data_IF_614646218726
#
_entry.id   IF_614646218726
#
_cell.length_a   1.000
_cell.length_b   1.000
_cell.length_c   1.000
_cell.angle_alpha   90.00
_cell.angle_beta   90.00
_cell.angle_gamma   90.00
#
_symmetry.space_group_name_H-M   'P 1'
#
loop_
_entity.id
_entity.type
_entity.pdbx_description
1 polymer ?
#
# COMPACT_ATOMS: atom_id res chain seq x y z
N UNK A 1 10.17 -12.82 10.14
CA UNK A 1 10.92 -12.44 10.63
C UNK A 1 12.06 -12.13 10.03
N UNK A 2 13.16 -12.41 9.67
CA UNK A 2 14.36 -12.03 8.79
C UNK A 2 13.55 -11.06 7.53
N UNK A 3 12.87 -11.16 6.86
CA UNK A 3 12.43 -10.66 5.78
C UNK A 3 12.21 -9.15 6.14
N UNK A 4 10.86 -9.74 7.82
CA UNK A 4 10.74 -8.02 7.70
C UNK A 4 11.64 -7.08 8.09
N UNK A 5 12.55 -7.58 9.14
CA UNK A 5 13.96 -6.99 9.33
C UNK A 5 14.55 -6.45 8.32
N UNK A 6 14.45 -6.95 6.91
CA UNK A 6 15.75 -6.21 6.42
C UNK A 6 14.51 -5.52 5.47
N UNK A 7 13.29 -5.48 5.45
CA UNK A 7 12.39 -4.23 5.21
C UNK A 7 12.15 -3.26 5.75
N UNK A 8 12.51 -3.26 7.05
CA UNK A 8 11.83 -3.14 8.03
C UNK A 8 12.32 -2.20 9.25
N UNK A 9 14.10 -3.10 9.16
CA UNK A 9 14.36 -2.74 10.00
C UNK A 9 14.44 -3.72 11.27
N UNK A 10 15.63 -3.24 12.47
CA UNK A 10 15.75 -4.62 13.31
C UNK A 10 14.39 -4.85 13.93
N UNK A 11 14.34 -6.08 14.68
CA UNK A 11 12.75 -6.21 15.14
C UNK A 11 12.58 -5.48 16.27
N UNK A 12 11.60 -4.49 16.42
CA UNK A 12 12.15 -3.82 17.83
C UNK A 12 12.04 -3.96 19.26
N UNK A 13 11.51 -5.42 19.46
CA UNK A 13 11.67 -6.14 20.81
C UNK A 13 12.65 -7.08 20.70
N UNK A 14 13.59 -6.39 20.50
CA UNK A 14 14.81 -8.03 19.96
C UNK A 14 15.01 -8.42 21.57
N UNK A 15 15.00 -7.91 22.90
CA UNK A 15 15.50 -8.26 24.08
C UNK A 15 14.12 -8.95 24.69
N UNK A 16 13.70 -9.20 23.91
CA UNK A 16 12.25 -10.48 24.20
C UNK A 16 12.45 -11.27 23.00
N UNK A 17 11.64 -12.50 23.41
CA UNK A 17 10.93 -13.97 22.60
C UNK A 17 9.71 -13.67 21.64
N UNK A 18 9.82 -13.66 20.65
CA UNK A 18 8.84 -13.70 19.86
C UNK A 18 7.92 -14.86 20.20
N UNK A 19 6.93 -14.57 19.70
CA UNK A 19 6.08 -16.11 19.55
C UNK A 19 4.58 -15.93 19.37
N UNK A 20 3.87 -17.64 18.78
CA UNK A 20 2.44 -17.29 18.76
C UNK A 20 1.82 -18.39 19.99
N UNK A 21 0.46 -17.43 20.32
CA UNK A 21 -0.84 -18.44 20.80
C UNK A 21 -1.32 -18.83 20.55
N UNK A 22 -2.46 -19.18 20.29
CA UNK A 22 -3.80 -19.71 20.17
C UNK A 22 -5.17 -19.58 20.63
N UNK A 23 -6.16 -18.98 20.83
CA UNK A 23 -7.30 -18.85 21.01
C UNK A 23 -8.18 -18.84 20.25
N UNK A 24 -9.40 -18.86 20.63
CA UNK A 24 -10.85 -18.66 20.01
C UNK A 24 -11.50 -17.54 19.19
N UNK A 25 -10.95 -17.37 18.51
CA UNK A 25 -10.68 -15.89 17.54
C UNK A 25 -10.59 -16.15 16.37
N UNK A 26 -11.42 -14.98 15.49
CA UNK A 26 -11.67 -15.10 13.94
C UNK A 26 -10.61 -14.37 13.01
N UNK A 27 -9.43 -14.48 13.65
CA UNK A 27 -8.41 -14.05 13.25
C UNK A 27 -7.29 -14.00 14.00
N UNK A 28 -6.33 -12.61 14.01
CA UNK A 28 -5.41 -12.61 14.82
C UNK A 28 -5.90 -11.21 16.04
N UNK A 29 -4.40 -11.13 16.77
CA UNK A 29 -4.02 -9.63 17.63
C UNK A 29 -2.78 -9.92 17.90
N UNK A 30 -2.22 -8.47 17.40
CA UNK A 30 -0.70 -8.68 17.45
C UNK A 30 0.01 -7.72 18.60
N UNK A 31 -0.76 -8.90 19.58
CA UNK A 31 0.05 -8.13 21.15
C UNK A 31 1.34 -8.43 21.11
N UNK A 32 1.97 -7.30 21.53
CA UNK A 32 3.72 -6.91 21.48
C UNK A 32 3.98 -8.66 22.29
N UNK A 33 5.25 -9.17 20.74
CA UNK A 33 6.41 -10.12 21.29
C UNK A 33 5.59 -11.29 21.55
N UNK A 34 4.15 -11.53 21.46
CA UNK A 34 3.48 -12.66 21.78
C UNK A 34 1.83 -12.21 20.97
N UNK A 35 1.89 -12.43 19.84
CA UNK A 35 0.97 -12.56 18.85
C UNK A 35 -0.30 -13.98 18.82
N UNK A 36 -1.50 -13.36 19.00
CA UNK A 36 -2.47 -14.20 19.25
C UNK A 36 -3.10 -14.49 17.65
N UNK A 37 -3.65 -15.98 17.70
CA UNK A 37 -3.95 -16.44 16.22
C UNK A 37 -5.37 -17.49 16.62
N UNK A 38 -6.35 -17.05 15.98
CA UNK A 38 -7.27 -18.13 15.98
C UNK A 38 -7.05 -19.31 14.90
N UNK A 39 -5.95 -19.19 14.25
CA UNK A 39 -5.78 -20.08 13.61
C UNK A 39 -4.51 -20.01 12.62
N UNK A 40 -3.13 -21.04 12.04
CA UNK A 40 -2.26 -20.47 11.55
C UNK A 40 -2.08 -20.29 10.07
N UNK A 41 -1.95 -19.39 9.44
CA UNK A 41 -1.65 -19.45 8.02
C UNK A 41 -0.60 -18.36 8.23
N UNK A 42 0.15 -18.50 6.67
CA UNK A 42 1.47 -18.19 6.53
C UNK A 42 1.00 -16.08 5.96
N UNK A 43 -0.58 -15.96 5.97
CA UNK A 43 -0.68 -14.80 5.49
C UNK A 43 -0.94 -13.98 7.14
N UNK A 44 -1.74 -14.47 7.91
CA UNK A 44 -2.52 -14.37 8.78
C UNK A 44 -0.95 -13.92 9.72
N UNK A 45 -0.39 -15.04 9.69
CA UNK A 45 1.10 -14.56 10.69
C UNK A 45 1.82 -13.84 9.92
N UNK A 46 2.15 -13.35 8.77
CA UNK A 46 2.80 -11.93 7.95
C UNK A 46 2.00 -10.95 8.66
N UNK A 47 0.38 -10.57 8.78
CA UNK A 47 -0.05 -9.52 9.16
C UNK A 47 0.35 -9.40 10.76
N UNK A 48 0.05 -9.91 11.45
CA UNK A 48 0.38 -10.06 12.70
C UNK A 48 1.71 -9.88 13.25
N UNK A 49 2.75 -10.43 11.99
CA UNK A 49 4.00 -10.27 12.87
C UNK A 49 4.50 -8.47 12.00
N UNK A 50 3.90 -8.15 10.69
CA UNK A 50 4.28 -7.05 10.63
C UNK A 50 3.85 -6.17 11.49
N UNK A 51 2.64 -6.37 12.43
CA UNK A 51 2.43 -5.13 13.48
C UNK A 51 3.30 -4.82 14.33
N UNK A 52 4.25 -5.90 14.42
CA UNK A 52 5.20 -5.72 15.45
C UNK A 52 6.08 -4.17 14.66
N UNK A 53 5.97 -3.98 14.12
CA UNK A 53 6.85 -2.63 13.14
C UNK A 53 5.90 -1.51 13.48
N UNK A 54 4.75 -2.02 12.91
CA UNK A 54 3.33 -1.17 12.45
C UNK A 54 2.22 -1.30 13.14
N UNK A 55 2.24 -0.92 14.76
CA UNK A 55 1.58 -0.85 15.71
C UNK A 55 1.96 -1.32 16.79
N UNK A 56 2.68 -1.47 16.40
CA UNK A 56 3.61 -1.88 18.27
C UNK A 56 4.76 -1.24 18.46
N UNK A 57 6.03 -0.91 17.82
CA UNK A 57 6.71 -0.13 17.50
C UNK A 57 6.37 1.57 17.37
N UNK A 58 5.39 1.33 16.44
CA UNK A 58 5.06 3.00 15.99
C UNK A 58 3.63 2.43 15.90
N UNK A 59 2.89 3.63 15.97
CA UNK A 59 1.16 3.66 15.60
C UNK A 59 0.88 4.78 15.17
N UNK A 60 -0.61 4.38 15.02
CA UNK A 60 -1.26 5.80 14.21
C UNK A 60 -1.77 6.91 15.76
N UNK A 61 -1.31 8.04 15.23
CA UNK A 61 -2.14 8.84 16.40
C UNK A 61 -3.03 9.05 16.83
N UNK A 62 -3.70 8.47 15.73
CA UNK A 62 -5.68 8.66 16.13
C UNK A 62 -6.50 7.60 14.69
N UNK A 63 -7.13 6.96 15.58
CA UNK A 63 -8.27 6.33 14.62
C UNK A 63 -8.53 6.69 13.41
N UNK A 64 -8.48 7.79 12.64
CA UNK A 64 -8.17 8.50 11.62
C UNK A 64 -7.38 7.87 10.77
N UNK A 65 -6.13 7.10 11.24
CA UNK A 65 -4.78 6.81 10.56
C UNK A 65 -5.00 5.41 10.87
N UNK A 66 -5.93 4.70 11.14
CA UNK A 66 -5.62 3.21 11.66
C UNK A 66 -5.03 2.42 10.66
N UNK A 67 -4.74 3.28 9.27
CA UNK A 67 -4.42 2.14 7.85
C UNK A 67 -2.65 2.50 7.97
N UNK A 68 -2.15 3.04 8.71
CA UNK A 68 -0.92 3.08 9.31
C UNK A 68 -0.20 1.79 9.91
N UNK A 69 -1.24 1.30 10.47
CA UNK A 69 -1.18 -0.25 11.33
C UNK A 69 -1.92 -1.33 10.34
N UNK A 70 -3.19 -1.25 10.00
CA UNK A 70 -3.63 -2.73 9.34
C UNK A 70 -2.98 -2.43 8.09
N UNK A 71 -2.86 -0.93 7.38
CA UNK A 71 -2.64 -1.14 5.99
C UNK A 71 -1.12 -1.78 6.01
N UNK A 72 -0.16 -1.24 7.00
CA UNK A 72 1.19 -1.68 6.38
C UNK A 72 1.12 -3.25 6.77
N UNK A 73 0.18 -3.68 8.05
CA UNK A 73 0.40 -5.14 8.55
C UNK A 73 0.06 -5.89 6.97
N UNK A 74 -1.20 -5.47 6.46
CA UNK A 74 -1.79 -6.05 5.27
C UNK A 74 -0.96 -5.91 3.68
N UNK A 75 0.06 -4.63 3.95
CA UNK A 75 1.07 -4.86 3.24
C UNK A 75 1.97 -5.99 3.22
N UNK A 76 2.41 -6.17 4.66
CA UNK A 76 3.13 -6.98 4.67
C UNK A 76 3.20 -8.52 4.26
N UNK A 77 1.61 -8.68 4.93
CA UNK A 77 1.21 -10.12 3.70
C UNK A 77 1.30 -10.17 1.67
N UNK A 78 1.10 -9.24 1.40
CA UNK A 78 2.12 -8.90 0.33
C UNK A 78 3.50 -9.34 -0.23
N UNK A 79 3.75 -8.50 0.84
CA UNK A 79 5.66 -8.13 1.22
C UNK A 79 5.98 -10.04 0.87
N UNK A 80 5.56 -10.64 1.77
CA UNK A 80 5.71 -12.03 2.34
C UNK A 80 5.14 -12.70 0.95
N UNK A 81 4.45 -12.90 0.17
CA UNK A 81 3.87 -13.50 -0.98
C UNK A 81 5.17 -13.49 -2.02
N UNK A 82 5.57 -11.81 -2.03
CA UNK A 82 6.35 -11.50 -2.99
C UNK A 82 7.26 -12.20 -2.86
N UNK A 83 8.75 -12.11 -2.02
CA UNK A 83 9.55 -12.54 -1.47
C UNK A 83 9.78 -14.41 -0.93
N UNK A 84 8.71 -14.79 -0.20
CA UNK A 84 8.86 -15.76 0.17
C UNK A 84 7.97 -16.91 -1.13
N UNK A 85 7.24 -16.57 -1.62
CA UNK A 85 6.43 -17.82 -2.79
C UNK A 85 7.03 -17.55 -4.34
N UNK A 86 6.04 -16.49 -4.66
CA UNK A 86 6.32 -15.44 -5.83
C UNK A 86 5.67 -14.23 -6.06
N UNK A 87 6.50 -13.39 -7.53
CA UNK A 87 5.97 -12.52 -7.73
C UNK A 87 4.19 -12.42 -8.49
N UNK A 88 3.52 -13.65 -9.61
CA UNK A 88 2.28 -13.98 -9.61
C UNK A 88 1.30 -14.08 -8.06
N UNK A 89 1.62 -14.69 -6.99
CA UNK A 89 1.23 -14.86 -6.17
C UNK A 89 0.36 -13.51 -5.50
N UNK A 90 1.89 -12.54 -5.12
CA UNK A 90 1.57 -11.58 -4.84
C UNK A 90 0.85 -10.53 -5.45
N UNK A 91 0.80 -10.67 -7.33
CA UNK A 91 -0.04 -9.55 -7.97
C UNK A 91 -1.41 -9.97 -7.88
N UNK A 92 -1.67 -11.33 -7.73
CA UNK A 92 -2.89 -12.21 -7.55
C UNK A 92 -3.67 -11.33 -5.87
N UNK A 93 -2.97 -12.00 -4.89
CA UNK A 93 -3.44 -11.16 -3.78
C UNK A 93 -3.82 -9.76 -3.78
N UNK A 94 -2.95 -8.91 -4.25
CA UNK A 94 -3.26 -7.27 -5.11
C UNK A 94 -4.57 -7.07 -5.64
N UNK A 95 -4.01 -8.14 -6.60
CA UNK A 95 -5.56 -8.00 -7.39
C UNK A 95 -6.85 -8.27 -6.51
N UNK A 96 -6.61 -9.31 -5.65
CA UNK A 96 -8.08 -9.38 -5.14
C UNK A 96 -8.93 -8.27 -4.10
N UNK A 97 -7.44 -7.76 -3.59
CA UNK A 97 -7.82 -6.47 -3.15
C UNK A 97 -8.47 -5.56 -3.93
N UNK A 98 -7.70 -5.20 -5.05
CA UNK A 98 -8.38 -4.33 -5.96
C UNK A 98 -9.99 -4.63 -6.05
N UNK A 99 -10.15 -5.73 -6.61
CA UNK A 99 -11.73 -6.22 -6.84
C UNK A 99 -12.51 -5.65 -5.42
N UNK A 100 -12.22 -6.04 -3.90
CA UNK A 100 -13.04 -5.67 -3.08
C UNK A 100 -12.41 -4.03 -2.85
N UNK A 101 -11.74 -3.46 -2.92
CA UNK A 101 -11.90 -2.07 -3.24
C UNK A 101 -12.76 -1.78 -4.13
N UNK A 102 -12.83 -1.79 -5.36
CA UNK A 102 -14.02 -1.77 -6.49
C UNK A 102 -14.92 -2.26 -6.49
N UNK A 103 -15.34 -2.62 -5.39
CA UNK A 103 -16.52 -3.56 -4.95
C UNK A 103 -18.04 -1.98 -4.40
N UNK A 104 -17.87 -1.32 -4.30
CA UNK A 104 -18.10 -0.16 -3.86
C UNK A 104 -17.60 1.12 -4.20
N UNK A 105 -18.03 2.03 -5.35
CA UNK A 105 -18.29 3.48 -5.37
C UNK A 105 -17.49 3.94 -3.87
N UNK A 106 -16.47 5.43 -3.65
CA UNK A 106 -16.38 5.64 -2.74
C UNK A 106 -15.46 5.58 -1.34
N UNK A 107 -15.03 5.95 -0.73
CA UNK A 107 -14.36 6.03 0.51
C UNK A 107 -13.02 6.10 0.87
N UNK A 108 -12.34 6.75 1.53
CA UNK A 108 -10.35 7.36 2.01
C UNK A 108 -10.49 6.13 2.91
N UNK A 109 -9.16 6.00 2.61
CA UNK A 109 -8.44 5.34 4.14
C UNK A 109 -8.56 6.09 5.21
N UNK A 110 -8.19 7.44 4.71
CA UNK A 110 -8.86 8.37 6.39
C UNK A 110 -10.11 8.30 7.13
N UNK A 111 -10.23 8.11 8.15
CA UNK A 111 -11.49 7.34 8.91
C UNK A 111 -11.95 8.67 9.32
N UNK A 112 -13.16 9.60 8.91
CA UNK A 112 -13.32 10.69 9.02
C UNK A 112 -14.39 10.85 10.52
N UNK A 113 -15.21 8.97 10.60
CA UNK A 113 -15.79 8.83 11.77
C UNK A 113 -14.99 7.94 12.49
N UNK A 114 -14.21 8.62 13.53
CA UNK A 114 -13.45 7.87 14.75
C UNK A 114 -14.25 7.20 15.54
N UNK A 115 -15.51 7.48 15.83
CA UNK A 115 -16.29 6.55 16.73
C UNK A 115 -17.08 5.82 15.95
N UNK A 116 -16.94 5.50 15.06
CA UNK A 116 -17.31 4.16 14.26
C UNK A 116 -16.48 3.05 14.00
N UNK A 117 -16.74 2.09 14.89
CA UNK A 117 -15.67 1.00 15.06
C UNK A 117 -15.97 0.20 13.45
N UNK A 118 -16.99 0.01 12.80
CA UNK A 118 -17.08 -0.52 11.62
C UNK A 118 -16.59 -0.05 10.78
N UNK A 119 -16.64 1.24 10.85
CA UNK A 119 -15.67 2.11 9.84
C UNK A 119 -14.06 1.93 9.87
N UNK A 120 -13.73 1.93 11.23
CA UNK A 120 -11.62 2.15 11.47
C UNK A 120 -11.74 0.68 11.50
N UNK A 121 -12.11 -0.62 11.04
CA UNK A 121 -12.05 -1.81 10.99
C UNK A 121 -12.66 -2.38 9.95
N UNK A 122 -13.19 -1.22 8.48
CA UNK A 122 -13.17 -2.05 7.13
C UNK A 122 -12.19 -2.62 6.66
N UNK A 123 -12.51 -3.58 6.31
CA UNK A 123 -11.82 -4.69 5.78
C UNK A 123 -11.39 -4.24 4.06
N UNK A 124 -12.51 -3.72 3.73
CA UNK A 124 -12.31 -2.81 2.23
C UNK A 124 -11.57 -1.30 2.26
N UNK A 125 -11.64 -0.73 3.39
CA UNK A 125 -10.84 0.27 3.02
C UNK A 125 -9.39 0.71 4.25
N UNK A 126 -9.53 0.20 5.67
CA UNK A 126 -8.99 0.61 6.25
C UNK A 126 -7.38 -0.52 5.74
N UNK A 127 -7.87 -2.08 5.56
CA UNK A 127 -7.40 -3.36 5.17
C UNK A 127 -6.33 -3.22 3.91
N UNK A 128 -7.54 -3.29 2.47
CA UNK A 128 -7.43 -3.89 1.48
C UNK A 128 -7.42 -1.91 0.77
N UNK A 129 -7.55 -0.94 1.23
CA UNK A 129 -6.92 0.08 0.24
C UNK A 129 -6.05 0.76 0.92
N UNK A 130 -5.66 0.22 2.39
CA UNK A 130 -5.00 0.88 2.86
C UNK A 130 -3.16 0.23 2.34
N UNK A 131 -3.55 -1.37 2.30
CA UNK A 131 -1.87 -1.84 1.04
C UNK A 131 -2.31 -1.35 0.09
N UNK A 132 -3.15 -1.41 -0.84
CA UNK A 132 -3.11 -0.93 -2.05
C UNK A 132 -2.41 0.69 -2.25
N UNK A 133 -2.88 1.26 -1.14
CA UNK A 133 -1.82 2.68 -1.54
C UNK A 133 -1.12 3.10 -1.31
N UNK A 134 -0.27 1.56 -0.22
CA UNK A 134 0.98 1.53 0.31
C UNK A 134 1.69 0.77 -0.79
N UNK A 135 1.33 0.26 -1.33
CA UNK A 135 1.65 -0.36 -2.73
C UNK A 135 2.27 0.62 -4.22
N UNK A 136 1.02 1.28 -3.89
CA UNK A 136 1.10 2.95 -4.85
C UNK A 136 1.75 3.41 -4.70
N UNK A 137 2.39 4.09 -3.71
CA UNK A 137 3.13 4.63 -3.24
C UNK A 137 4.78 4.16 -3.74
N UNK A 138 5.01 2.69 -3.58
CA UNK A 138 5.97 2.31 -3.80
C UNK A 138 6.27 2.39 -5.38
N UNK A 139 5.04 1.94 -6.11
CA UNK A 139 5.33 2.13 -7.69
C UNK A 139 5.01 3.36 -7.97
N UNK A 140 4.78 4.52 -7.27
CA UNK A 140 5.21 5.98 -7.90
C UNK A 140 6.85 6.39 -7.92
N UNK A 141 7.32 5.85 -6.26
CA UNK A 141 8.68 6.01 -6.23
C UNK A 141 10.02 5.55 -7.10
N UNK A 142 9.09 4.14 -7.47
CA UNK A 142 9.88 3.03 -8.64
C UNK A 142 11.83 3.23 -8.38
N UNK A 143 11.27 2.81 -6.94
CA UNK A 143 12.70 2.81 -6.52
C UNK A 143 12.78 1.86 -5.42
N UNK A 144 13.02 0.72 -5.03
CA UNK A 144 12.58 0.01 -3.91
C UNK A 144 13.48 0.16 -2.75
N UNK A 145 14.91 -0.14 -3.08
CA UNK A 145 16.27 0.86 -2.01
C UNK A 145 15.71 2.31 -1.24
N UNK A 146 15.33 3.36 -2.18
CA UNK A 146 14.86 4.60 -1.12
C UNK A 146 13.33 3.99 -0.60
N UNK A 147 12.63 3.15 -1.07
CA UNK A 147 11.18 3.37 -0.47
C UNK A 147 11.35 2.27 0.60
N UNK A 148 12.09 1.49 1.05
CA UNK A 148 12.27 0.61 2.05
C UNK A 148 13.39 0.87 2.95
N UNK A 149 14.17 2.17 2.53
CA UNK A 149 14.72 2.59 3.27
C UNK A 149 14.37 3.83 4.11
N UNK A 150 13.32 4.90 3.62
CA UNK A 150 12.16 5.81 3.85
C UNK A 150 11.55 4.81 5.60
N UNK A 151 10.96 3.72 5.07
CA UNK A 151 10.18 3.27 6.03
C UNK A 151 11.22 2.57 7.05
N UNK A 152 12.87 2.39 7.07
CA UNK A 152 13.04 1.98 7.96
C UNK A 152 13.64 3.17 8.71
N UNK A 153 13.96 4.22 8.05
CA UNK A 153 13.85 5.62 8.77
C UNK A 153 12.59 5.96 9.64
N UNK A 154 11.44 6.21 9.21
CA UNK A 154 10.37 5.67 9.95
C UNK A 154 10.24 5.30 11.29
N UNK A 155 10.72 3.74 11.00
CA UNK A 155 10.93 3.19 12.70
C UNK A 155 11.69 3.53 13.62
N UNK A 156 12.80 4.21 12.63
CA UNK A 156 14.13 4.89 14.14
C UNK A 156 12.91 6.13 14.19
N UNK A 157 12.78 6.80 13.78
CA UNK A 157 12.37 8.39 14.19
C UNK A 157 11.23 8.38 15.33
N UNK A 158 10.63 7.20 15.04
CA UNK A 158 9.08 7.16 15.25
C UNK A 158 8.31 5.84 16.31
N UNK A 159 9.99 5.43 16.65
CA UNK A 159 10.08 4.21 17.47
C UNK A 159 9.49 4.88 19.03
N UNK A 160 8.38 3.83 19.17
CA UNK A 160 7.95 4.42 20.48
C UNK A 160 7.01 5.34 21.05
N UNK A 161 6.27 6.02 19.69
CA UNK A 161 6.24 6.90 19.29
C UNK A 161 4.92 6.82 18.56
N UNK A 162 4.11 7.77 18.04
CA UNK A 162 2.91 7.67 16.87
C UNK A 162 3.26 8.73 15.91
N UNK A 163 2.08 8.44 14.43
CA UNK A 163 2.60 9.04 13.64
C UNK A 163 1.12 8.96 12.41
N UNK A 164 0.85 9.88 12.30
CA UNK A 164 0.16 10.34 11.09
C UNK A 164 0.18 10.22 9.25
N UNK A 165 -0.41 9.86 8.73
CA UNK A 165 -1.15 9.59 7.24
C UNK A 165 0.80 10.71 6.56
N UNK A 166 0.37 12.10 6.95
CA UNK A 166 1.35 12.83 6.54
C UNK A 166 2.76 12.64 7.05
N UNK A 167 3.54 12.03 8.14
CA UNK A 167 4.51 11.84 8.18
C UNK A 167 5.27 10.79 7.81
N UNK A 168 4.37 10.04 7.13
CA UNK A 168 5.09 9.02 6.11
C UNK A 168 5.01 9.89 4.74
N UNK A 169 3.70 10.54 4.25
CA UNK A 169 4.57 11.68 3.22
C UNK A 169 5.44 12.45 2.79
N UNK A 170 5.74 12.76 4.42
CA UNK A 170 7.09 13.51 4.45
C UNK A 170 8.64 12.89 4.55
N UNK A 171 8.55 11.39 5.06
CA UNK A 171 9.69 10.54 4.69
C UNK A 171 9.59 10.11 3.29
N UNK A 172 8.95 9.71 2.61
CA UNK A 172 8.72 9.27 1.57
C UNK A 172 9.14 10.50 0.53
N UNK A 173 9.03 11.75 0.73
CA UNK A 173 9.33 12.93 -0.63
C UNK A 173 10.84 13.45 -0.01
N UNK A 174 10.81 13.53 1.21
CA UNK A 174 12.49 13.60 1.89
C UNK A 174 13.53 12.13 1.05
N UNK A 175 12.99 11.33 1.41
CA UNK A 175 13.80 10.11 0.77
C UNK A 175 14.13 10.03 -0.92
N UNK A 176 12.97 10.20 -1.67
CA UNK A 176 12.69 10.45 -2.79
C UNK A 176 13.28 11.70 -3.54
N UNK A 177 12.90 12.79 -2.76
CA UNK A 177 12.97 14.28 -3.51
C UNK A 177 11.80 13.98 -4.48
N UNK A 178 10.47 13.15 -4.62
CA UNK A 178 9.04 13.66 -4.82
C UNK A 178 8.16 14.41 -4.67
N UNK A 179 7.92 15.19 -5.27
CA UNK A 179 6.53 15.91 -4.67
C UNK A 179 5.24 14.59 -4.66
N UNK A 180 4.87 14.25 -3.52
CA UNK A 180 3.62 13.47 -2.89
C UNK A 180 2.56 14.36 -2.89
N UNK A 181 2.10 15.52 -2.62
CA UNK A 181 1.21 16.46 -2.13
C UNK A 181 -0.06 15.81 -2.92
N UNK A 182 -0.62 15.83 -4.12
CA UNK A 182 -1.28 14.92 -4.93
C UNK A 182 -1.61 13.86 -4.97
N UNK A 183 -0.84 13.15 -4.53
CA UNK A 183 -1.28 11.32 -4.58
C UNK A 183 -1.70 11.37 -2.95
N UNK A 184 -1.34 12.43 -1.83
CA UNK A 184 -1.78 11.84 -0.15
C UNK A 184 -3.50 12.78 -0.47
N UNK A 185 -3.38 14.04 -1.43
CA UNK A 185 -4.81 14.64 -1.32
C UNK A 185 -5.94 13.88 -2.62
N UNK A 186 -5.65 12.89 -2.97
CA UNK A 186 -6.21 11.67 -3.63
C UNK A 186 -6.56 10.62 -3.24
N UNK A 187 -5.32 9.52 -2.62
CA UNK A 187 -5.26 8.28 -2.44
C UNK A 187 -5.65 8.53 -0.96
N UNK A 188 -5.39 9.71 -0.02
CA UNK A 188 -5.07 8.84 1.62
C UNK A 188 -6.43 9.52 1.75
N UNK A 189 -6.85 11.20 1.42
CA UNK A 189 -7.95 11.75 1.90
C UNK A 189 -8.91 11.77 0.87
N UNK A 190 -8.82 11.42 -0.11
CA UNK A 190 -9.71 11.52 -1.54
C UNK A 190 -10.13 10.16 -1.29
N UNK A 191 -11.59 9.71 -1.99
CA UNK A 191 -12.68 9.20 -2.02
C UNK A 191 -12.79 7.94 -3.15
N UNK A 192 -12.27 6.86 -3.51
CA UNK A 192 -13.25 6.32 -4.84
C UNK A 192 -11.16 5.35 -5.25
N UNK A 193 -11.50 5.62 -6.65
CA UNK A 193 -10.27 4.88 -7.53
C UNK A 193 -11.00 5.46 -8.82
N UNK A 194 -9.99 5.54 -9.90
CA UNK A 194 -9.84 5.80 -11.29
C UNK A 194 -10.08 4.43 -11.92
N UNK A 195 -10.89 4.85 -12.42
CA UNK A 195 -10.98 3.52 -14.20
C UNK A 195 -10.21 4.41 -15.53
N UNK A 196 -9.11 3.96 -15.57
CA UNK A 196 -8.31 3.87 -16.47
C UNK A 196 -8.41 3.24 -18.20
N UNK A 197 -8.25 4.25 -19.84
CA UNK A 197 -8.64 3.80 -20.80
C UNK A 197 -7.30 4.37 -21.73
N UNK A 198 -6.94 3.28 -22.16
CA UNK A 198 -5.65 3.23 -23.02
C UNK A 198 -6.25 3.68 -24.73
N UNK A 199 -5.87 4.45 -26.04
CA UNK A 199 -6.12 4.30 -27.07
C UNK A 199 -4.64 4.77 -27.55
N UNK A 200 -4.84 3.79 -28.60
CA UNK A 200 -3.59 3.73 -29.52
C UNK A 200 -3.65 3.98 -30.80
N UNK A 201 -2.74 4.68 -31.52
CA UNK A 201 -2.40 4.66 -33.16
C UNK A 201 -1.21 5.05 -34.09
N UNK A 202 -0.34 4.52 -34.69
CA UNK A 202 0.73 4.78 -35.66
C UNK A 202 0.78 5.74 -36.94
N UNK A 203 1.46 6.43 -36.62
CA UNK A 203 1.57 7.20 -37.66
C UNK A 203 3.09 7.39 -38.29
N UNK A 204 3.73 6.69 -39.44
CA UNK A 204 4.64 6.48 -39.63
C UNK A 204 5.55 5.52 -38.79
N UNK A 205 6.48 5.66 -38.38
CA UNK A 205 7.17 5.19 -37.47
C UNK A 205 7.54 5.88 -35.60
N UNK A 206 6.47 6.63 -35.80
CA UNK A 206 5.51 7.06 -33.43
C UNK A 206 4.67 6.52 -33.41
N UNK A 207 4.66 6.40 -32.10
CA UNK A 207 3.58 5.71 -31.51
C UNK A 207 2.81 6.81 -30.94
N UNK A 208 1.48 7.21 -30.82
CA UNK A 208 0.82 7.75 -30.28
C UNK A 208 0.02 7.18 -29.61
N UNK A 209 -0.08 7.91 -28.38
CA UNK A 209 -1.23 7.10 -26.87
C UNK A 209 -1.64 8.35 -26.19
N UNK A 210 -2.97 8.09 -26.27
CA UNK A 210 -4.15 8.75 -25.46
C UNK A 210 -4.15 7.83 -23.82
N UNK A 211 -4.25 8.69 -22.71
CA UNK A 211 -4.75 7.88 -21.83
C UNK A 211 -5.88 8.51 -20.96
N UNK A 212 -6.94 8.07 -21.12
CA UNK A 212 -7.65 8.78 -19.93
C UNK A 212 -8.48 8.19 -18.69
N UNK A 213 -9.25 8.78 -17.77
CA UNK A 213 -9.37 8.20 -16.42
C UNK A 213 -10.73 8.69 -16.11
N UNK A 214 -11.43 7.90 -15.32
CA UNK A 214 -12.87 8.80 -14.92
C UNK A 214 -12.51 8.15 -13.59
N UNK A 215 -13.68 8.39 -12.62
CA UNK A 215 -13.00 8.35 -10.95
C UNK A 215 -14.46 7.92 -10.18
N UNK A 216 -14.32 6.98 -9.12
CA UNK A 216 -15.76 6.30 -8.89
C UNK A 216 -17.04 7.70 -7.95
N UNK A 217 -15.75 8.40 -7.28
CA UNK A 217 -16.22 9.10 -6.12
C UNK A 217 -16.05 10.60 -6.66
N UNK A 218 -16.30 11.69 -5.22
CA UNK A 218 -15.66 12.72 -5.79
C UNK A 218 -14.68 13.41 -5.67
N UNK A 219 -13.45 12.60 -5.16
CA UNK A 219 -12.20 12.95 -5.78
C UNK A 219 -11.76 13.09 -7.77
N UNK A 220 -11.82 14.33 -8.04
CA UNK A 220 -11.99 14.69 -9.59
C UNK A 220 -11.20 14.14 -10.50
N UNK A 221 -9.83 13.66 -9.89
CA UNK A 221 -8.66 12.64 -10.38
C UNK A 221 -7.53 12.12 -9.76
N UNK A 222 -7.11 11.40 -10.42
CA UNK A 222 -5.98 10.59 -9.85
C UNK A 222 -5.02 10.64 -10.51
N UNK A 223 -3.41 11.42 -10.06
CA UNK A 223 -2.56 11.47 -10.39
C UNK A 223 -1.55 10.88 -9.76
N UNK A 224 -0.83 9.44 -10.85
CA UNK A 224 -0.12 8.51 -10.50
C UNK A 224 0.86 8.05 -11.90
N UNK A 225 1.80 7.35 -11.99
CA UNK A 225 2.56 6.65 -13.36
C UNK A 225 1.23 5.74 -13.44
N UNK A 226 1.51 5.50 -14.59
CA UNK A 226 1.27 3.98 -15.31
C UNK A 226 2.32 3.37 -16.24
N UNK A 227 2.21 1.88 -15.97
CA UNK A 227 3.21 1.54 -17.02
C UNK A 227 2.09 0.09 -18.10
N UNK A 228 2.88 0.90 -19.39
CA UNK A 228 1.77 0.10 -20.33
C UNK A 228 2.76 -0.43 -21.44
N UNK A 229 2.21 -1.83 -21.47
CA UNK A 229 3.69 -2.86 -22.28
C UNK A 229 2.36 -2.64 -23.54
N UNK A 230 3.44 -2.72 -24.94
CA UNK A 230 3.15 -3.11 -25.80
C UNK A 230 3.76 -4.00 -26.54
N UNK A 231 2.53 -5.06 -26.49
CA UNK A 231 3.31 -6.49 -27.41
C UNK A 231 3.21 -6.31 -28.83
N UNK A 232 4.81 -6.88 -29.48
CA UNK A 232 4.88 -6.25 -31.08
C UNK A 232 4.51 -8.16 -31.83
N UNK A 233 4.60 -8.11 -32.57
CA UNK A 233 4.40 -9.51 -33.61
C UNK A 233 5.26 -10.11 -32.96
N UNK A 234 6.50 -10.11 -33.50
CA UNK A 234 8.24 -9.99 -33.91
C UNK A 234 8.92 -8.83 -33.03
N UNK A 235 9.88 -9.41 -32.34
CA UNK A 235 10.88 -9.02 -31.46
C UNK A 235 10.04 -8.51 -30.03
N UNK A 236 10.76 -8.07 -29.37
CA UNK A 236 10.72 -7.77 -27.85
C UNK A 236 9.73 -6.91 -27.31
N UNK A 237 8.86 -7.26 -26.41
CA UNK A 237 8.05 -6.09 -26.15
C UNK A 237 8.19 -5.20 -25.51
N UNK A 238 7.55 -3.42 -25.33
CA UNK A 238 8.37 -2.77 -25.17
C UNK A 238 7.53 -2.18 -23.89
N UNK A 239 8.17 -1.92 -22.70
CA UNK A 239 7.14 -0.98 -21.66
C UNK A 239 7.17 0.75 -21.57
N UNK A 240 6.72 1.47 -21.37
CA UNK A 240 6.90 2.49 -21.19
C UNK A 240 6.28 2.86 -20.02
N UNK A 241 6.49 4.09 -19.24
CA UNK A 241 6.01 4.57 -18.03
C UNK A 241 5.24 5.78 -18.13
N UNK A 242 4.05 6.15 -18.13
CA UNK A 242 3.77 7.62 -18.39
C UNK A 242 3.25 8.19 -17.40
N UNK A 243 3.29 9.67 -16.80
CA UNK A 243 2.80 9.96 -15.26
C UNK A 243 1.62 11.13 -16.01
N UNK A 244 0.07 10.42 -15.44
CA UNK A 244 -1.13 10.79 -15.92
C UNK A 244 -1.66 11.92 -14.66
N UNK A 245 -1.10 13.23 -15.43
CA UNK A 245 -1.40 14.74 -14.70
C UNK A 245 -3.19 14.80 -14.53
N UNK A 246 -3.66 14.33 -15.49
CA UNK A 246 -5.22 14.90 -15.65
C UNK A 246 -5.88 13.81 -16.27
N UNK A 247 -7.42 14.08 -17.00
CA UNK A 247 -8.49 13.10 -16.56
C UNK A 247 -8.37 12.73 -18.24
N UNK A 248 -7.17 13.46 -19.27
CA UNK A 248 -7.32 13.20 -20.16
C UNK A 248 -5.47 13.50 -21.12
N UNK A 249 -4.57 12.36 -21.00
CA UNK A 249 -3.30 13.06 -21.52
C UNK A 249 -3.13 12.59 -22.98
N UNK A 250 -2.01 12.85 -23.75
CA UNK A 250 -1.57 12.58 -25.12
C UNK A 250 0.36 12.70 -25.09
N UNK A 251 0.44 11.50 -25.55
CA UNK A 251 2.20 10.97 -25.37
C UNK A 251 2.41 10.74 -26.19
#
# INVERSE_FOLDING_TARGET
>A
MELFIDLFGDYPFEDEKYGHCMAPLSGGMEHQTMTTQGFFTPWLTAHELGHQWWGNSLTCASWADIWVNEGFASYSEYLMLENLYSANQAANDMFDRHDNIMSQNGGSVWVLDSLNENRIFSGRLTYDKGAAIVHTLRFMLNDDPVFFQALRDLQVDFADSTLIGLDIKEALETASGLDLTDAFQEWYFGEGFPTYSARWNTIGNELILEVSHTTSSSTPTFTNPLEIQFSRASGPDTTIRVDVASNLEQY
#
